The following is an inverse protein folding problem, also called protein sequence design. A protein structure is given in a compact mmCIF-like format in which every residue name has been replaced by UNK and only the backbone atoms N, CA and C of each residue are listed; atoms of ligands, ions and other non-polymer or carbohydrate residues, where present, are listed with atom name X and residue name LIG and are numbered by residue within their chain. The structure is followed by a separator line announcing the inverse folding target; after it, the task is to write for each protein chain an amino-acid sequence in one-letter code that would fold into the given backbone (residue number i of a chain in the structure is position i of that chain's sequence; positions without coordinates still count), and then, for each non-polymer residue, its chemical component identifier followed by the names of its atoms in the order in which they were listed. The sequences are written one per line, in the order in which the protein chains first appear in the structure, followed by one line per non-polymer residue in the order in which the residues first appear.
data_IF_042305591593
#
_entry.id   IF_042305591593
#
_cell.length_a   1.000
_cell.length_b   1.000
_cell.length_c   1.000
_cell.angle_alpha   90.00
_cell.angle_beta   90.00
_cell.angle_gamma   90.00
#
_symmetry.space_group_name_H-M   'P 1'
#
loop_
_entity.id
_entity.type
_entity.pdbx_description
1 polymer ?
#
# COMPACT_ATOMS: atom_id res chain seq x y z
N UNK A 1 -2.44 -8.14 15.24
CA UNK A 1 -3.07 -8.04 14.16
C UNK A 1 -3.68 -6.49 12.82
N UNK A 2 -3.50 -6.76 12.22
CA UNK A 2 -4.10 -5.15 11.47
C UNK A 2 -5.52 -5.08 11.49
N UNK A 3 -5.07 -3.73 12.15
CA UNK A 3 -6.80 -3.16 11.82
C UNK A 3 -6.86 -2.19 10.69
N UNK A 4 -8.26 -1.80 10.69
CA UNK A 4 -8.71 -1.14 9.39
C UNK A 4 -7.98 0.47 9.70
N UNK A 5 -8.24 0.78 10.54
CA UNK A 5 -7.56 1.47 10.98
C UNK A 5 -5.89 2.41 11.00
N UNK A 6 -5.29 1.33 11.25
CA UNK A 6 -3.76 1.46 10.94
C UNK A 6 -3.90 1.42 9.63
N UNK A 7 -4.36 0.41 8.72
CA UNK A 7 -4.56 -0.02 7.59
C UNK A 7 -4.47 1.58 6.80
N UNK A 8 -5.77 1.86 7.09
CA UNK A 8 -6.05 3.83 6.83
C UNK A 8 -4.76 4.85 6.92
N UNK A 9 -5.02 5.00 8.22
CA UNK A 9 -3.43 5.71 8.45
C UNK A 9 -2.43 5.63 7.30
N UNK A 10 -1.83 4.13 7.22
CA UNK A 10 -0.46 4.26 6.03
C UNK A 10 -1.02 4.39 4.88
N UNK A 11 -2.49 4.20 4.69
CA UNK A 11 -2.66 4.42 2.89
C UNK A 11 -2.77 6.18 2.85
N UNK A 12 -3.18 6.75 3.85
CA UNK A 12 -3.21 7.95 3.67
C UNK A 12 -1.88 8.39 3.40
N UNK A 13 -0.88 8.37 3.71
CA UNK A 13 0.84 8.15 3.36
C UNK A 13 1.52 7.77 2.46
N UNK A 14 0.83 6.96 2.12
CA UNK A 14 1.31 5.76 0.69
C UNK A 14 0.52 7.12 -0.74
N UNK A 15 -0.54 7.47 -0.05
CA UNK A 15 -1.13 8.43 -1.44
C UNK A 15 -0.60 9.48 -1.13
N UNK A 16 0.24 9.89 -0.56
CA UNK A 16 0.73 11.27 -0.54
C UNK A 16 2.02 11.17 -1.26
N UNK A 17 2.69 9.88 -1.12
CA UNK A 17 3.97 9.49 -1.82
C UNK A 17 3.89 9.26 -3.23
N UNK A 18 2.71 8.70 -3.64
CA UNK A 18 2.07 8.51 -5.19
C UNK A 18 1.63 10.06 -5.42
N UNK A 19 1.19 10.76 -5.05
CA UNK A 19 0.84 12.07 -5.69
C UNK A 19 2.33 12.74 -5.77
N UNK A 20 3.45 12.54 -5.32
CA UNK A 20 4.61 13.15 -5.61
C UNK A 20 5.18 12.57 -6.96
N UNK A 21 4.62 11.46 -7.51
CA UNK A 21 5.47 10.28 -8.00
C UNK A 21 4.42 10.35 -9.39
N UNK A 22 2.67 10.98 -9.40
CA UNK A 22 1.99 10.45 -10.74
C UNK A 22 1.26 12.19 -10.40
N UNK A 23 1.48 12.48 -9.21
CA UNK A 23 0.88 14.29 -9.90
C UNK A 23 -0.54 14.00 -8.27
N UNK A 24 -1.60 13.15 -9.41
CA UNK A 24 -2.52 12.94 -8.66
C UNK A 24 -2.51 11.11 -8.42
N UNK A 25 -3.59 11.04 -7.10
CA UNK A 25 -3.18 9.63 -6.71
C UNK A 25 -4.59 9.96 -5.55
N UNK A 26 -4.90 8.62 -5.51
CA UNK A 26 -6.07 8.20 -4.48
C UNK A 26 -7.05 6.77 -4.17
N UNK A 27 -7.37 6.68 -2.91
CA UNK A 27 -7.59 5.40 -2.56
C UNK A 27 -9.45 5.39 -3.28
N UNK A 28 -9.61 4.31 -4.37
CA UNK A 28 -10.44 3.72 -5.09
C UNK A 28 -11.21 2.54 -4.02
N UNK A 29 -10.61 2.20 -3.54
CA UNK A 29 -11.45 0.51 -2.95
C UNK A 29 -10.33 -0.11 -1.91
N UNK A 30 -11.01 -0.64 -0.89
CA UNK A 30 -10.49 -1.34 0.18
C UNK A 30 -11.99 -2.00 0.49
N UNK A 31 -11.02 -3.66 0.04
CA UNK A 31 -11.98 -4.52 0.84
C UNK A 31 -11.53 -5.52 1.55
N UNK A 32 -11.77 -5.24 3.02
CA UNK A 32 -11.51 -6.41 4.11
C UNK A 32 -12.31 -7.67 3.90
N UNK A 33 -10.98 -8.89 4.08
CA UNK A 33 -11.94 -10.35 3.91
C UNK A 33 -10.97 -11.10 5.04
N UNK A 34 -11.23 -12.17 5.30
CA UNK A 34 -11.30 -12.95 6.44
C UNK A 34 -10.21 -13.07 6.87
N UNK A 35 -8.90 -12.79 5.96
CA UNK A 35 -7.71 -13.02 6.29
C UNK A 35 -6.71 -11.71 5.40
N UNK A 36 -7.07 -11.03 4.93
CA UNK A 36 -6.30 -10.39 4.04
C UNK A 36 -7.09 -8.53 3.62
N UNK A 37 -5.81 -7.83 3.68
CA UNK A 37 -7.19 -6.62 3.33
C UNK A 37 -6.42 -6.33 1.47
N UNK A 38 -7.33 -6.43 0.66
CA UNK A 38 -6.85 -5.79 -0.69
C UNK A 38 -7.39 -4.35 -0.93
N UNK A 39 -6.27 -3.52 -1.17
CA UNK A 39 -6.42 -2.06 -1.81
C UNK A 39 -6.38 -2.23 -2.94
N UNK A 40 -6.97 -0.94 -3.35
CA UNK A 40 -7.27 -0.15 -5.11
C UNK A 40 -6.82 1.42 -5.15
N UNK A 41 -5.58 1.70 -5.41
CA UNK A 41 -5.47 3.29 -5.08
C UNK A 41 -5.29 3.57 -7.07
N UNK A 42 -5.83 4.65 -7.38
CA UNK A 42 -6.15 5.35 -8.74
C UNK A 42 -5.05 5.89 -8.85
N UNK A 43 -4.51 6.42 -9.88
CA UNK A 43 -2.85 7.38 -10.42
C UNK A 43 -4.00 7.97 -11.70
N UNK A 44 -3.61 9.30 -11.73
CA UNK A 44 -5.22 10.09 -12.48
C UNK A 44 -3.99 10.19 -13.66
N UNK A 45 -2.55 10.17 -13.77
CA UNK A 45 -2.09 9.90 -15.08
C UNK A 45 -0.24 10.13 -14.67
N UNK A 46 0.01 8.69 -15.17
CA UNK A 46 1.75 8.93 -15.12
C UNK A 46 2.20 8.67 -16.45
N UNK A 47 3.67 9.26 -16.69
CA UNK A 47 4.83 9.26 -17.92
C UNK A 47 4.76 7.50 -18.12
N UNK A 48 4.59 7.11 -17.26
CA UNK A 48 4.85 5.56 -17.32
C UNK A 48 3.83 4.40 -17.49
N UNK A 49 2.35 5.32 -17.81
CA UNK A 49 1.28 4.26 -18.22
C UNK A 49 0.40 3.65 -17.31
N UNK A 50 0.92 3.39 -16.03
CA UNK A 50 0.35 2.81 -14.90
C UNK A 50 -0.91 3.70 -14.65
N UNK A 51 -2.33 3.34 -14.38
CA UNK A 51 -3.57 3.89 -13.39
C UNK A 51 -3.64 3.62 -12.13
N UNK A 52 -3.33 2.37 -11.78
CA UNK A 52 -3.60 1.45 -10.40
C UNK A 52 -2.50 1.11 -9.83
N UNK A 53 -2.56 0.72 -8.59
CA UNK A 53 -1.52 -0.05 -7.50
C UNK A 53 -2.40 -0.74 -6.74
N UNK A 54 -2.56 -1.87 -7.04
CA UNK A 54 -3.05 -3.01 -6.24
C UNK A 54 -2.29 -3.57 -5.33
N UNK A 55 -2.70 -4.32 -4.03
CA UNK A 55 -2.00 -3.86 -2.76
C UNK A 55 -3.01 -5.21 -2.26
N UNK A 56 -2.32 -6.29 -1.84
CA UNK A 56 -2.51 -7.40 -0.83
C UNK A 56 -1.89 -7.11 0.38
N UNK A 57 -2.95 -7.28 1.56
CA UNK A 57 -1.91 -7.36 3.02
C UNK A 57 -2.49 -8.44 3.48
N UNK A 58 -1.49 -9.66 3.75
CA UNK A 58 -2.01 -10.43 5.23
C UNK A 58 -2.47 -9.79 6.06
N UNK A 59 -3.95 -9.78 7.00
CA UNK A 59 -4.50 -9.17 8.25
C UNK A 59 -3.11 -9.46 9.60
N UNK A 60 -2.66 -10.96 9.70
CA UNK A 60 -1.30 -11.19 10.28
C UNK A 60 0.18 -10.73 10.27
N UNK A 61 0.18 -9.73 8.93
CA UNK A 61 1.71 -9.09 8.43
C UNK A 61 2.01 -9.51 7.73
N UNK A 62 1.70 -11.42 7.69
CA UNK A 62 3.03 -12.20 7.09
C UNK A 62 3.55 -11.84 5.84
N UNK A 63 2.96 -11.29 4.74
CA UNK A 63 2.88 -11.06 3.55
C UNK A 63 2.03 -9.93 3.04
N UNK A 64 2.72 -8.92 2.02
CA UNK A 64 2.36 -8.13 1.06
C UNK A 64 2.62 -8.20 0.01
N UNK A 65 1.85 -8.06 -1.19
CA UNK A 65 2.07 -7.95 -2.16
C UNK A 65 1.74 -6.78 -2.97
N UNK A 66 2.49 -6.01 -3.85
CA UNK A 66 1.99 -4.88 -4.89
C UNK A 66 2.47 -5.29 -6.44
N UNK A 67 1.21 -4.78 -6.79
CA UNK A 67 1.07 -5.11 -8.36
C UNK A 67 0.16 -3.75 -9.37
N UNK A 68 1.28 -2.70 -9.55
CA UNK A 68 1.35 -1.53 -10.86
C UNK A 68 2.01 -1.86 -12.21
N UNK A 69 2.44 -3.39 -12.20
CA UNK A 69 2.90 -3.27 -13.87
C UNK A 69 4.36 -3.10 -13.71
N UNK A 70 5.22 -2.11 -12.64
CA UNK A 70 6.06 -1.87 -12.75
C UNK A 70 6.90 -2.07 -11.42
N UNK A 71 7.71 -3.07 -11.64
CA UNK A 71 8.61 -3.91 -10.56
C UNK A 71 9.54 -2.56 -9.54
N UNK A 72 9.71 -1.20 -10.58
CA UNK A 72 10.53 -0.29 -9.87
C UNK A 72 9.83 0.55 -8.45
N UNK A 73 8.06 0.68 -8.98
CA UNK A 73 6.93 1.43 -8.66
C UNK A 73 6.56 0.33 -7.20
N UNK A 74 6.33 -1.34 -7.99
CA UNK A 74 6.05 -2.41 -6.59
C UNK A 74 6.98 -2.34 -5.83
N UNK A 75 8.48 -2.42 -5.99
CA UNK A 75 9.39 -2.36 -5.00
C UNK A 75 9.58 -1.44 -4.22
N UNK A 76 9.34 0.21 -4.83
CA UNK A 76 9.32 1.33 -4.09
C UNK A 76 8.11 1.51 -2.59
N UNK A 77 6.45 0.92 -3.05
CA UNK A 77 5.42 0.80 -2.59
C UNK A 77 5.60 -0.14 -1.52
N UNK A 78 6.30 -1.66 -1.67
CA UNK A 78 6.60 -2.59 -0.93
C UNK A 78 7.35 -2.29 0.01
N UNK A 79 8.64 -1.75 0.12
CA UNK A 79 9.25 -1.13 1.26
C UNK A 79 8.70 0.15 1.89
N UNK A 80 8.03 0.57 1.49
CA UNK A 80 6.90 1.43 2.03
C UNK A 80 6.56 0.84 2.84
N UNK A 81 5.30 0.32 2.97
CA UNK A 81 4.59 -0.35 3.50
C UNK A 81 5.02 -1.21 4.44
N UNK A 82 6.14 -1.71 3.83
CA UNK A 82 7.09 -2.94 5.34
C UNK A 82 7.27 -1.73 6.36
N UNK A 83 8.24 -0.46 6.08
CA UNK A 83 8.75 0.58 6.93
C UNK A 83 7.36 0.74 7.37
N UNK A 84 6.36 1.51 7.19
CA UNK A 84 5.22 1.65 8.03
C UNK A 84 4.13 0.84 8.87
N UNK A 85 4.17 -0.30 8.34
CA UNK A 85 2.99 -0.76 9.14
C UNK A 85 3.70 -1.59 9.99
N UNK A 86 3.10 -1.31 11.68
CA UNK A 86 3.89 -2.03 13.09
C UNK A 86 3.70 -3.15 13.23
N UNK A 87 2.60 -3.61 12.43
CA UNK A 87 2.70 -5.05 12.83
C UNK A 87 3.37 -5.65 12.07
N UNK A 88 4.61 -5.14 11.04
CA UNK A 88 5.38 -6.25 10.03
C UNK A 88 6.49 -5.52 11.14
N UNK A 89 7.08 -4.96 12.22
CA UNK A 89 8.06 -4.25 12.95
C UNK A 89 8.06 -5.19 14.59
N UNK A 90 7.04 -5.80 14.59
CA UNK A 90 7.18 -6.54 15.74
C UNK A 90 8.34 -7.38 16.44
N UNK A 91 9.34 -6.50 17.63
CA UNK A 91 10.30 -7.20 17.65
C UNK A 91 11.41 -6.58 17.27
N UNK A 92 11.79 -5.18 17.36
CA UNK A 92 13.20 -4.07 17.71
C UNK A 92 12.65 -3.21 18.59
N UNK A 93 12.92 -3.43 19.60
CA UNK A 93 12.66 -2.64 21.24
C UNK A 93 12.94 -1.83 20.61
N UNK A 94 12.51 -0.22 21.66
CA UNK A 94 12.67 0.50 22.59
C UNK A 94 11.62 -0.10 23.56
#
# INVERSE_FOLDING_TARGET
MLSVDDLMIVLDRLVKMLRLYAGEAGIREVREGKGEFQVYIELASNPSGVSTVKILIKKDCSKIWVYTGRVSLDLKVKRFLLRELACLNGGRGR
#
